data_IF_009545171342
#
_entry.id   IF_009545171342
#
_cell.length_a   1.000
_cell.length_b   1.000
_cell.length_c   1.000
_cell.angle_alpha   90.00
_cell.angle_beta   90.00
_cell.angle_gamma   90.00
#
_symmetry.space_group_name_H-M   'P 1'
#
loop_
_entity.id
_entity.type
_entity.pdbx_description
1 polymer ?
#
# COMPACT_ATOMS: atom_id res chain seq x y z
N UNK A 1 28.54 -6.73 -1.98
CA UNK A 1 28.33 -5.38 -2.77
C UNK A 1 27.32 -5.56 -3.40
N UNK A 2 27.23 -6.26 -4.84
CA UNK A 2 26.10 -6.60 -5.34
C UNK A 2 24.16 -7.08 -4.77
N UNK A 3 23.98 -7.72 -3.67
CA UNK A 3 23.23 -7.62 -2.65
C UNK A 3 23.16 -6.83 -2.16
N UNK A 4 23.75 -5.86 -1.37
CA UNK A 4 23.78 -4.76 -0.91
C UNK A 4 22.95 -3.59 -2.04
N UNK A 5 23.62 -3.30 -3.31
CA UNK A 5 23.08 -2.28 -3.86
C UNK A 5 21.81 -2.97 -4.59
N UNK A 6 21.50 -4.39 -4.59
CA UNK A 6 20.09 -5.21 -5.25
C UNK A 6 19.01 -4.58 -4.29
N UNK A 7 19.28 -4.59 -3.21
CA UNK A 7 18.23 -4.29 -1.99
C UNK A 7 18.39 -2.72 -1.73
N UNK A 8 19.17 -2.20 -1.37
CA UNK A 8 19.61 -1.00 -1.19
C UNK A 8 19.37 0.37 -1.72
N UNK A 9 19.23 -0.19 -3.22
CA UNK A 9 18.59 0.97 -4.49
C UNK A 9 17.14 0.83 -4.45
N UNK A 10 16.60 -0.08 -4.81
CA UNK A 10 14.98 -0.60 -4.49
C UNK A 10 14.32 -0.03 -3.57
N UNK A 11 15.16 -0.46 -2.15
CA UNK A 11 14.50 0.09 -0.60
C UNK A 11 14.45 1.79 -0.72
N UNK A 12 15.47 2.03 -0.68
CA UNK A 12 15.85 3.54 -0.84
C UNK A 12 14.39 4.59 -1.75
N UNK A 13 14.64 3.99 -2.98
CA UNK A 13 13.47 4.44 -4.07
C UNK A 13 12.16 4.65 -3.30
N UNK A 14 11.38 2.71 -2.69
CA UNK A 14 10.84 2.66 -1.99
C UNK A 14 10.52 3.67 -0.75
N UNK A 15 11.45 4.07 -0.17
CA UNK A 15 11.23 5.01 0.97
C UNK A 15 11.32 6.59 0.56
N UNK A 16 11.71 7.22 -0.27
CA UNK A 16 11.98 8.26 -0.74
C UNK A 16 10.88 8.66 -1.61
N UNK A 17 10.71 7.47 -2.82
CA UNK A 17 9.96 8.52 -3.78
C UNK A 17 8.44 6.96 -3.91
N UNK A 18 7.79 6.80 -2.72
CA UNK A 18 6.89 5.53 -2.85
C UNK A 18 5.74 5.18 -3.98
N UNK A 19 5.26 6.49 -4.62
CA UNK A 19 4.52 6.70 -5.67
C UNK A 19 5.41 6.40 -7.11
N UNK A 20 6.50 6.85 -6.99
CA UNK A 20 7.57 6.47 -8.06
C UNK A 20 7.54 5.31 -8.44
N UNK A 21 8.32 4.15 -6.93
CA UNK A 21 8.41 3.09 -6.96
C UNK A 21 7.49 2.21 -7.38
N UNK A 22 6.15 2.23 -6.69
CA UNK A 22 4.89 1.43 -7.33
C UNK A 22 4.49 1.39 -8.82
N UNK A 23 4.66 2.33 -9.43
CA UNK A 23 4.39 3.34 -10.91
C UNK A 23 5.23 2.62 -11.92
N UNK A 24 6.99 2.41 -11.89
CA UNK A 24 7.85 2.16 -12.59
C UNK A 24 9.47 1.40 -11.82
N UNK A 25 9.22 0.63 -11.17
CA UNK A 25 9.51 -0.32 -10.40
C UNK A 25 9.30 -1.50 -11.62
N UNK A 26 10.70 -2.06 -12.37
CA UNK A 26 12.16 -1.95 -11.96
C UNK A 26 12.49 -0.66 -12.85
N UNK A 27 11.85 -0.89 -13.82
CA UNK A 27 12.09 0.89 -15.02
C UNK A 27 11.17 1.12 -15.76
N UNK A 28 10.77 2.40 -15.49
CA UNK A 28 9.38 3.10 -16.41
C UNK A 28 8.78 2.15 -17.73
N UNK A 29 8.01 2.08 -17.43
CA UNK A 29 6.87 1.43 -18.14
C UNK A 29 6.93 -0.48 -17.91
N UNK A 30 7.40 -0.53 -17.24
CA UNK A 30 7.49 -2.13 -16.36
C UNK A 30 6.75 -2.00 -15.24
N UNK A 31 5.98 -1.78 -14.81
CA UNK A 31 5.11 -1.24 -13.21
C UNK A 31 5.09 -2.87 -12.66
N UNK A 32 6.17 -3.47 -11.91
CA UNK A 32 6.24 -4.96 -11.34
C UNK A 32 5.53 -4.78 -10.39
N UNK A 33 5.52 -3.61 -9.17
CA UNK A 33 4.76 -3.69 -8.19
C UNK A 33 3.43 -3.12 -8.08
N UNK A 34 2.88 -2.14 -9.28
CA UNK A 34 1.58 -2.15 -9.28
C UNK A 34 0.94 -2.98 -10.01
N UNK A 35 1.07 -4.41 -10.50
CA UNK A 35 0.67 -5.47 -10.97
C UNK A 35 -0.12 -6.24 -9.44
N UNK A 36 0.07 -5.78 -8.51
CA UNK A 36 -0.21 -6.46 -7.33
C UNK A 36 -1.00 -5.14 -6.08
N UNK A 37 -1.88 -4.61 -6.45
CA UNK A 37 -2.71 -3.44 -5.77
C UNK A 37 -3.23 -3.84 -4.76
N UNK A 38 -3.86 -3.11 -3.36
CA UNK A 38 -3.47 -1.62 -4.21
C UNK A 38 -1.99 -0.82 -3.11
N UNK A 39 -1.97 0.04 -3.82
CA UNK A 39 -1.19 1.15 -3.33
C UNK A 39 -1.10 1.71 -2.02
N UNK A 40 0.07 1.42 -1.28
CA UNK A 40 -0.10 2.13 0.07
C UNK A 40 0.68 2.59 0.56
N UNK A 41 0.75 3.93 0.68
CA UNK A 41 2.00 4.81 0.91
C UNK A 41 3.04 4.10 1.90
N UNK A 42 1.57 4.22 3.22
CA UNK A 42 2.42 4.29 4.59
C UNK A 42 3.26 2.60 4.70
N UNK A 43 2.83 1.45 3.87
CA UNK A 43 3.35 0.55 3.97
C UNK A 43 4.45 -0.05 3.07
N UNK A 44 4.77 0.93 1.92
CA UNK A 44 5.66 1.10 0.83
C UNK A 44 6.14 1.51 1.31
N UNK A 45 6.31 2.85 2.32
CA UNK A 45 7.66 3.51 3.11
C UNK A 45 8.05 2.07 3.84
N UNK A 46 7.26 1.84 4.59
CA UNK A 46 7.95 0.64 5.78
C UNK A 46 8.49 -0.87 5.14
N UNK A 47 8.11 -0.92 4.31
CA UNK A 47 8.99 -1.81 3.19
C UNK A 47 10.24 -1.69 2.83
N UNK A 48 10.19 -0.37 2.22
CA UNK A 48 11.50 0.26 1.52
C UNK A 48 12.50 1.10 2.79
N UNK A 49 11.56 1.08 4.11
CA UNK A 49 12.81 0.98 5.14
C UNK A 49 13.74 0.28 5.36
N UNK A 50 12.52 -1.00 5.52
CA UNK A 50 13.05 -2.17 5.70
C UNK A 50 14.39 -2.70 5.26
N UNK A 51 14.24 -3.20 3.62
CA UNK A 51 14.44 -3.61 2.75
C UNK A 51 16.03 -2.25 2.61
N UNK A 52 16.11 -1.01 2.53
CA UNK A 52 17.43 -0.61 3.01
C UNK A 52 18.03 -0.63 4.53
N UNK A 53 17.30 -1.14 5.36
CA UNK A 53 17.89 -1.28 6.11
C UNK A 53 18.21 -2.54 6.18
N UNK A 54 18.27 -3.65 5.64
CA UNK A 54 18.89 -5.08 5.26
C UNK A 54 19.96 -4.36 3.49
N UNK A 55 20.03 -3.63 3.15
CA UNK A 55 21.01 -3.30 2.40
C UNK A 55 22.33 -2.61 2.85
N UNK A 56 22.08 -2.13 3.81
CA UNK A 56 22.89 -1.22 5.18
C UNK A 56 23.56 -2.79 5.32
N UNK A 57 22.92 -3.46 6.34
CA UNK A 57 24.03 -5.05 6.82
C UNK A 57 24.66 -5.40 5.77
N UNK A 58 24.00 -5.88 4.18
CA UNK A 58 24.69 -6.19 3.74
C UNK A 58 26.00 -5.77 3.21
N UNK A 59 25.69 -4.01 2.56
CA UNK A 59 26.99 -3.23 2.84
C UNK A 59 27.90 -3.94 3.64
N UNK A 60 27.48 -3.30 4.77
CA UNK A 60 28.59 -3.78 5.89
C UNK A 60 29.16 -4.97 6.03
N UNK A 61 28.36 -6.06 5.70
CA UNK A 61 29.32 -7.16 5.82
C UNK A 61 29.94 -7.35 4.38
N UNK A 62 29.92 -6.78 3.26
CA UNK A 62 30.60 -6.69 2.32
C UNK A 62 32.29 -5.91 2.13
N UNK A 63 31.81 -4.97 3.50
CA UNK A 63 33.04 -3.60 3.63
C UNK A 63 33.89 -4.56 4.71
N UNK A 64 33.24 -5.43 5.62
CA UNK A 64 33.94 -5.86 6.86
C UNK A 64 33.04 -7.72 6.40
N UNK A 65 34.33 -8.24 5.94
CA UNK A 65 33.51 -9.61 5.76
C UNK A 65 33.93 -10.54 6.66
N UNK A 66 33.19 -10.12 8.09
CA UNK A 66 33.80 -11.31 9.21
C UNK A 66 32.73 -12.21 8.61
N UNK A 67 32.97 -13.66 9.13
CA UNK A 67 32.27 -14.86 8.84
C UNK A 67 30.77 -14.80 9.58
N UNK A 68 31.01 -14.60 10.68
CA UNK A 68 29.73 -14.61 11.81
C UNK A 68 28.82 -13.21 11.02
N UNK A 69 29.29 -12.26 10.56
CA UNK A 69 28.61 -11.07 9.90
C UNK A 69 27.80 -11.50 8.49
N UNK A 70 28.72 -12.31 7.43
CA UNK A 70 28.11 -12.58 6.72
C UNK A 70 27.24 -14.10 6.42
N UNK A 71 27.15 -14.71 7.28
CA UNK A 71 25.92 -15.47 7.82
C UNK A 71 25.00 -15.00 8.57
N UNK A 72 24.78 -13.86 9.37
CA UNK A 72 23.68 -12.69 9.84
C UNK A 72 23.10 -12.32 8.54
N UNK A 73 23.77 -11.79 7.86
CA UNK A 73 23.30 -10.68 6.48
C UNK A 73 22.70 -12.08 5.70
N UNK A 74 23.37 -13.02 5.21
CA UNK A 74 23.07 -13.89 4.25
C UNK A 74 21.66 -14.55 4.71
N UNK A 75 21.95 -14.72 6.46
CA UNK A 75 20.45 -15.57 6.66
C UNK A 75 19.73 -14.43 7.19
N UNK A 76 19.48 -12.82 7.04
CA UNK A 76 18.23 -12.46 6.59
C UNK A 76 17.46 -12.02 6.11
N UNK A 77 18.55 -11.83 4.38
CA UNK A 77 18.64 -12.03 3.03
C UNK A 77 17.49 -12.96 2.51
N UNK A 78 17.73 -14.28 3.39
CA UNK A 78 16.86 -15.52 2.80
C UNK A 78 15.73 -15.30 3.61
N UNK A 79 16.01 -15.13 4.60
CA UNK A 79 14.58 -14.94 5.10
C UNK A 79 13.60 -13.59 4.76
N UNK A 80 14.17 -12.35 3.87
CA UNK A 80 13.17 -11.92 3.20
C UNK A 80 13.06 -12.49 1.77
N UNK A 81 14.12 -13.20 0.89
CA UNK A 81 13.79 -13.13 -0.31
C UNK A 81 13.11 -14.93 -0.50
N UNK A 82 12.91 -15.62 0.05
CA UNK A 82 12.38 -16.78 -0.27
C UNK A 82 10.90 -16.78 0.28
N UNK A 83 10.58 -16.54 0.85
CA UNK A 83 8.84 -16.20 1.26
C UNK A 83 8.50 -15.61 -0.11
N UNK A 84 9.50 -14.33 -0.62
CA UNK A 84 8.87 -13.20 -1.68
C UNK A 84 9.08 -14.34 -2.90
N UNK A 85 10.34 -15.10 -3.13
CA UNK A 85 9.97 -16.29 -4.30
C UNK A 85 9.10 -16.84 -4.56
N UNK A 86 8.56 -17.47 -3.10
CA UNK A 86 7.55 -18.27 -2.92
C UNK A 86 6.12 -17.59 -3.53
N UNK A 87 6.06 -16.69 -3.15
CA UNK A 87 4.68 -15.41 -3.47
C UNK A 87 4.87 -15.17 -5.15
N UNK A 88 5.51 -15.08 -5.61
CA UNK A 88 5.72 -14.93 -7.34
C UNK A 88 5.97 -16.02 -7.90
N UNK A 89 6.37 -17.03 -7.56
CA UNK A 89 6.03 -18.14 -8.07
C UNK A 89 4.82 -18.93 -8.27
N UNK A 90 3.65 -18.38 -7.53
CA UNK A 90 2.80 -18.94 -7.99
C UNK A 90 1.46 -17.54 -8.45
N UNK A 91 2.39 -16.53 -8.88
CA UNK A 91 1.07 -15.20 -9.13
C UNK A 91 1.91 -14.75 -10.59
N UNK A 92 2.50 -15.34 -11.10
CA UNK A 92 2.78 -14.88 -12.33
C UNK A 92 2.15 -14.44 -13.43
N UNK A 93 0.37 -14.90 -13.36
CA UNK A 93 -0.20 -14.89 -14.06
C UNK A 93 -0.99 -13.46 -15.18
N UNK A 94 -0.26 -12.23 -14.33
CA UNK A 94 -0.43 -10.69 -14.58
C UNK A 94 0.89 -10.35 -15.51
N UNK A 95 1.85 -11.26 -15.74
CA UNK A 95 3.13 -10.48 -16.44
C UNK A 95 3.39 -11.34 -17.88
N UNK A 96 4.06 -10.73 -18.66
CA UNK A 96 4.27 -10.93 -19.95
C UNK A 96 5.81 -12.14 -20.02
N UNK A 97 6.08 -13.20 -20.77
CA UNK A 97 6.69 -14.01 -20.54
C UNK A 97 8.08 -13.41 -20.27
N UNK A 98 8.44 -12.20 -21.13
CA UNK A 98 9.65 -12.01 -21.15
C UNK A 98 10.19 -10.92 -19.44
N UNK A 99 8.79 -10.54 -18.95
CA UNK A 99 8.50 -9.77 -17.40
C UNK A 99 8.86 -11.00 -16.93
N UNK A 100 8.11 -12.18 -16.87
CA UNK A 100 8.04 -13.22 -15.91
C UNK A 100 9.78 -14.03 -15.83
N UNK A 101 10.52 -13.85 -16.97
CA UNK A 101 12.09 -14.25 -17.05
C UNK A 101 12.55 -13.64 -15.94
N UNK A 102 12.52 -12.21 -16.25
CA UNK A 102 13.30 -11.43 -15.74
C UNK A 102 13.00 -10.87 -14.33
N UNK A 103 11.57 -11.25 -13.75
CA UNK A 103 11.19 -11.23 -12.12
C UNK A 103 11.77 -12.70 -11.81
N UNK A 104 11.88 -14.03 -12.22
CA UNK A 104 12.31 -14.86 -11.33
C UNK A 104 13.74 -14.86 -11.35
N UNK A 105 14.63 -14.41 -12.72
CA UNK A 105 15.97 -14.07 -12.66
C UNK A 105 16.30 -13.05 -11.12
N UNK A 106 15.84 -11.72 -11.18
CA UNK A 106 15.60 -10.88 -9.94
C UNK A 106 15.29 -11.70 -8.66
N UNK A 107 14.81 -12.47 -8.66
CA UNK A 107 14.06 -13.42 -7.32
C UNK A 107 15.11 -14.60 -6.93
N UNK A 108 15.28 -15.40 -8.04
CA UNK A 108 16.08 -16.33 -7.73
C UNK A 108 17.83 -15.15 -7.56
N UNK A 109 18.63 -14.97 -8.16
CA UNK A 109 19.68 -14.65 -7.99
C UNK A 109 20.06 -14.05 -6.46
N UNK A 110 19.48 -13.54 -5.74
CA UNK A 110 19.71 -13.20 -4.11
C UNK A 110 19.96 -14.75 -3.51
N UNK A 111 18.59 -15.56 -3.65
CA UNK A 111 18.55 -16.40 -2.96
C UNK A 111 19.94 -17.50 -3.03
N UNK A 112 20.32 -17.67 -4.41
CA UNK A 112 21.38 -18.27 -4.74
C UNK A 112 22.89 -17.55 -4.14
N UNK A 113 23.01 -16.36 -4.35
CA UNK A 113 24.46 -15.55 -4.01
C UNK A 113 24.13 -15.61 -2.42
N UNK A 114 23.08 -15.82 -1.51
CA UNK A 114 23.30 -15.93 -0.04
C UNK A 114 23.25 -17.65 0.48
N UNK A 115 22.96 -18.24 -0.55
CA UNK A 115 23.43 -19.75 -0.14
C UNK A 115 24.92 -19.96 -0.17
N UNK A 116 25.53 -19.47 -1.60
CA UNK A 116 27.08 -19.97 -1.88
C UNK A 116 27.68 -18.62 -0.56
N UNK A 117 27.58 -17.38 0.36
CA UNK A 117 27.70 -16.73 0.44
C UNK A 117 28.09 -17.99 2.31
N UNK A 118 26.78 -18.31 2.16
CA UNK A 118 26.86 -19.20 3.44
C UNK A 118 27.82 -20.63 3.96
N UNK A 119 27.66 -21.21 2.60
CA UNK A 119 28.48 -21.95 2.12
C UNK A 119 29.59 -21.61 1.67
N UNK A 120 30.87 -20.66 1.42
CA UNK A 120 31.75 -20.27 1.33
C UNK A 120 32.47 -19.83 3.17
N UNK A 121 31.24 -19.76 3.92
CA UNK A 121 31.80 -19.26 5.31
C UNK A 121 32.28 -20.38 6.49
N UNK A 122 31.80 -21.79 5.96
CA UNK A 122 31.51 -22.77 6.89
C UNK A 122 32.88 -23.48 6.72
N UNK A 123 33.12 -23.49 5.15
CA UNK A 123 34.67 -24.04 4.86
C UNK A 123 35.61 -23.54 5.58
N UNK A 124 35.82 -22.02 5.53
CA UNK A 124 36.79 -21.52 6.25
C UNK A 124 36.91 -21.90 7.54
N UNK A 125 35.78 -22.53 8.18
CA UNK A 125 36.15 -22.69 9.75
C UNK A 125 36.83 -23.42 10.21
N UNK A 126 37.30 -24.88 9.64
CA UNK A 126 38.00 -25.47 9.79
C UNK A 126 39.92 -25.77 9.88
N UNK A 127 40.02 -24.60 9.82
CA UNK A 127 41.81 -24.78 9.38
C UNK A 127 42.53 -24.12 11.41
N UNK A 128 42.13 -25.01 12.47
CA UNK A 128 43.19 -24.65 13.08
C UNK A 128 44.86 -24.66 13.04
N UNK A 129 45.09 -23.72 13.29
CA UNK A 129 46.49 -23.48 13.51
C UNK A 129 47.22 -24.86 13.75
N UNK A 130 48.40 -25.12 13.72
CA UNK A 130 49.01 -26.20 14.43
C UNK A 130 49.81 -25.47 15.30
N UNK A 131 49.78 -26.47 16.83
CA UNK A 131 49.75 -25.93 17.86
C UNK A 131 51.21 -25.01 18.19
N UNK A 132 51.52 -23.95 18.40
CA UNK A 132 53.18 -23.37 18.57
C UNK A 132 53.52 -23.74 19.70
N UNK A 133 54.69 -24.38 19.32
CA UNK A 133 55.62 -25.07 20.58
C UNK A 133 55.82 -23.85 21.10
N UNK A 134 55.88 -24.53 22.86
CA UNK A 134 56.02 -23.63 24.27
C UNK A 134 57.76 -23.24 24.38
N UNK A 135 57.39 -21.71 24.27
CA UNK A 135 58.30 -21.39 25.46
C UNK A 135 57.73 -20.72 26.10
N UNK A 136 57.47 -20.27 27.62
CA UNK A 136 57.27 -19.48 28.42
C UNK A 136 58.48 -18.87 28.24
N UNK A 137 57.74 -17.52 28.37
CA UNK A 137 58.53 -15.94 29.40
C UNK A 137 57.73 -15.18 29.66
N UNK A 138 57.34 -15.52 31.29
CA UNK A 138 56.98 -14.19 31.89
C UNK A 138 58.22 -13.24 32.09
N UNK A 139 57.67 -12.07 31.96
CA UNK A 139 58.04 -10.85 32.93
C UNK A 139 57.32 -9.59 33.15
N UNK A 140 57.61 -9.54 33.78
CA UNK A 140 56.69 -8.28 35.28
C UNK A 140 57.38 -7.03 35.23
N UNK A 141 56.29 -5.84 35.38
CA UNK A 141 56.12 -4.72 36.22
C UNK A 141 57.17 -3.84 35.77
N UNK A 142 56.46 -2.42 35.47
CA UNK A 142 57.66 -1.08 35.31
C UNK A 142 56.80 0.19 35.52
N UNK A 143 55.96 0.32 36.44
CA UNK A 143 55.72 2.13 36.14
C UNK A 143 56.98 2.90 35.76
N UNK A 144 56.75 4.01 34.84
CA UNK A 144 57.29 5.22 35.62
C UNK A 144 56.54 6.12 34.28
N UNK A 145 55.82 7.36 35.30
CA UNK A 145 55.37 8.52 34.35
C UNK A 145 56.58 8.99 34.15
N UNK A 146 56.72 10.19 33.01
CA UNK A 146 57.25 11.19 33.31
C UNK A 146 56.64 12.40 32.00
N UNK A 147 56.71 13.51 33.27
CA UNK A 147 55.90 14.86 32.83
C UNK A 147 56.79 15.58 31.86
N UNK A 148 56.62 16.21 30.86
CA UNK A 148 57.12 17.29 30.04
C UNK A 148 56.60 18.36 29.29
N UNK A 149 56.07 19.48 29.65
CA UNK A 149 55.70 20.54 28.35
C UNK A 149 56.72 21.78 29.54
N UNK A 150 56.42 22.77 28.88
CA UNK A 150 56.08 23.63 27.73
C UNK A 150 57.48 24.67 27.13
N UNK A 151 56.74 24.87 26.06
CA UNK A 151 57.23 26.26 25.51
C UNK A 151 56.29 26.84 24.06
N UNK A 152 56.02 27.81 24.92
CA UNK A 152 54.62 29.31 24.12
C UNK A 152 55.79 30.01 23.01
N UNK A 153 55.14 30.18 22.22
CA UNK A 153 54.93 31.53 21.33
C UNK A 153 53.97 31.36 19.96
N UNK A 154 52.59 31.95 19.67
CA UNK A 154 52.88 33.22 19.10
C UNK A 154 52.83 33.30 17.81
N UNK A 155 52.03 33.51 16.68
CA UNK A 155 50.97 34.48 16.97
C UNK A 155 50.25 34.41 15.79
N UNK A 156 48.70 35.20 16.03
CA UNK A 156 47.60 35.47 14.75
C UNK A 156 47.62 35.02 13.22
N UNK A 157 47.00 35.48 12.26
CA UNK A 157 45.04 35.61 12.50
C UNK A 157 44.02 34.79 11.81
N UNK A 158 42.76 35.61 12.31
CA UNK A 158 41.40 34.17 11.19
C UNK A 158 40.97 34.93 9.92
N UNK A 159 40.98 34.84 9.03
CA UNK A 159 40.17 35.04 7.98
C UNK A 159 38.45 34.53 8.48
N UNK A 160 37.86 35.31 8.49
CA UNK A 160 35.98 34.95 8.00
C UNK A 160 35.61 33.99 6.70
N UNK A 161 35.18 33.80 6.17
CA UNK A 161 34.28 33.18 5.11
C UNK A 161 33.43 33.54 4.16
N UNK A 162 33.83 33.30 3.00
CA UNK A 162 33.04 33.75 1.87
C UNK A 162 31.81 32.60 1.05
N UNK A 163 30.56 33.30 1.32
CA UNK A 163 29.93 32.20 0.25
C UNK A 163 29.86 32.02 -1.17
N UNK A 164 29.35 30.72 -1.49
CA UNK A 164 29.27 30.49 -2.90
C UNK A 164 28.10 30.92 -3.57
N UNK A 165 28.11 32.06 -4.52
CA UNK A 165 26.96 32.24 -5.33
C UNK A 165 26.47 31.04 -6.06
N UNK A 166 25.13 30.70 -6.29
CA UNK A 166 24.17 30.00 -6.92
C UNK A 166 24.88 30.30 -9.03
N UNK A 167 24.79 29.31 -9.38
CA UNK A 167 24.89 29.82 -10.90
C UNK A 167 23.16 29.67 -11.40
N UNK A 168 22.78 30.78 -11.96
CA UNK A 168 21.38 30.56 -12.78
C UNK A 168 21.19 29.39 -13.68
N UNK A 169 20.88 28.39 -13.77
CA UNK A 169 20.46 27.56 -14.94
C UNK A 169 19.31 28.31 -15.82
N UNK A 170 19.31 28.63 -17.16
CA UNK A 170 18.96 28.87 -18.28
C UNK A 170 17.93 27.68 -18.81
N UNK A 171 16.24 27.77 -18.33
CA UNK A 171 15.39 26.89 -19.26
C UNK A 171 15.03 27.02 -20.47
N UNK A 172 15.21 26.14 -20.92
CA UNK A 172 15.06 25.47 -22.44
C UNK A 172 13.99 24.81 -22.18
N UNK A 173 12.72 25.30 -23.39
CA UNK A 173 11.18 24.79 -23.28
C UNK A 173 11.31 23.60 -24.59
N UNK A 174 11.35 22.44 -24.10
CA UNK A 174 10.39 21.26 -24.81
C UNK A 174 10.31 19.64 -23.84
N UNK A 175 9.68 19.98 -22.84
CA UNK A 175 9.29 18.67 -22.69
C UNK A 175 7.56 18.62 -22.65
N UNK A 176 7.23 17.80 -23.87
CA UNK A 176 5.79 17.03 -24.18
C UNK A 176 5.78 16.19 -23.01
N UNK A 177 4.73 16.96 -22.06
CA UNK A 177 3.89 16.15 -21.12
C UNK A 177 3.71 14.85 -21.50
N UNK A 178 4.27 13.73 -21.03
CA UNK A 178 3.94 12.33 -21.07
C UNK A 178 2.93 11.83 -20.08
N UNK A 179 1.88 12.33 -20.17
CA UNK A 179 0.28 11.87 -19.49
C UNK A 179 0.55 10.37 -18.92
N UNK A 180 1.16 9.89 -17.82
CA UNK A 180 1.12 8.70 -18.27
C UNK A 180 -0.60 8.49 -17.93
N UNK A 181 -0.97 7.19 -18.37
CA UNK A 181 -2.50 6.91 -18.09
C UNK A 181 -2.71 6.20 -16.81
N UNK A 182 -3.62 6.29 -15.93
CA UNK A 182 -3.86 5.88 -14.41
C UNK A 182 -3.96 4.27 -14.81
N UNK A 183 -3.51 3.98 -13.25
CA UNK A 183 -3.59 2.49 -13.58
C UNK A 183 -4.80 1.92 -12.80
N UNK A 184 -4.98 0.68 -13.50
CA UNK A 184 -6.60 0.00 -12.75
C UNK A 184 -6.66 0.69 -11.31
N UNK A 185 -6.26 0.69 -10.54
CA UNK A 185 -6.98 1.10 -9.02
C UNK A 185 -6.85 2.57 -9.47
N UNK A 186 -6.36 3.37 -9.98
CA UNK A 186 -6.52 4.44 -10.21
C UNK A 186 -7.77 4.95 -10.73
N UNK A 187 -7.76 3.93 -12.11
CA UNK A 187 -9.09 4.07 -12.23
C UNK A 187 -10.34 3.62 -11.72
N UNK A 188 -9.98 2.54 -10.45
CA UNK A 188 -11.16 2.08 -9.67
C UNK A 188 -11.55 2.71 -8.43
N UNK A 189 -10.34 3.65 -7.85
CA UNK A 189 -10.53 4.86 -7.34
C UNK A 189 -11.29 6.02 -7.53
N UNK A 190 -10.77 6.37 -9.69
CA UNK A 190 -11.40 7.44 -9.98
C UNK A 190 -12.75 7.26 -10.53
N UNK A 191 -12.68 5.92 -10.74
CA UNK A 191 -14.30 5.88 -10.98
C UNK A 191 -15.27 5.38 -10.32
N UNK A 192 -14.64 5.46 -8.83
CA UNK A 192 -15.29 5.65 -7.55
C UNK A 192 -15.61 7.27 -7.04
N UNK A 193 -14.55 7.94 -7.07
CA UNK A 193 -14.26 9.55 -6.97
C UNK A 193 -15.99 10.08 -7.93
N UNK A 194 -15.47 9.40 -9.09
CA UNK A 194 -16.68 10.08 -10.55
C UNK A 194 -18.16 9.33 -9.89
N UNK A 195 -17.94 8.17 -9.49
CA UNK A 195 -19.57 7.83 -8.50
C UNK A 195 -20.45 8.41 -7.77
N UNK A 196 -19.32 9.54 -7.05
CA UNK A 196 -20.03 10.14 -5.64
C UNK A 196 -19.87 11.65 -6.52
N UNK A 197 -18.65 11.93 -7.31
CA UNK A 197 -18.68 13.32 -7.68
C UNK A 197 -20.08 13.60 -8.91
N UNK A 198 -21.30 13.89 -8.86
CA UNK A 198 -22.24 13.47 -10.03
C UNK A 198 -22.21 14.98 -10.39
N UNK A 199 -22.25 15.81 -10.61
CA UNK A 199 -22.19 17.31 -11.02
C UNK A 199 -20.84 17.71 -12.15
N UNK A 200 -20.02 16.91 -11.73
CA UNK A 200 -18.62 17.25 -12.09
C UNK A 200 -17.70 17.21 -11.87
N UNK A 201 -18.03 18.69 -10.40
CA UNK A 201 -17.36 19.98 -10.60
C UNK A 201 -16.10 19.39 -9.92
N UNK A 202 -15.73 18.47 -9.76
CA UNK A 202 -14.18 18.10 -9.22
C UNK A 202 -14.14 17.30 -7.64
N UNK A 203 -15.59 17.41 -6.93
CA UNK A 203 -15.62 17.88 -5.46
C UNK A 203 -16.79 16.72 -5.21
N UNK A 204 -16.91 16.77 -3.85
CA UNK A 204 -17.79 16.06 -3.51
C UNK A 204 -18.66 16.55 -2.03
N UNK A 205 -20.07 17.14 -2.34
CA UNK A 205 -20.78 17.61 -1.43
C UNK A 205 -21.99 17.28 -1.01
N UNK A 206 -22.59 17.65 -0.26
CA UNK A 206 -24.04 17.45 0.01
C UNK A 206 -24.73 17.26 -0.74
N UNK A 207 -25.12 17.95 -1.94
CA UNK A 207 -26.11 17.66 -2.64
C UNK A 207 -25.73 16.10 -3.83
N UNK A 208 -24.31 16.12 -3.53
CA UNK A 208 -24.15 14.60 -4.70
C UNK A 208 -24.66 13.62 -3.91
N UNK A 209 -24.26 13.64 -2.49
CA UNK A 209 -25.34 12.62 -1.61
C UNK A 209 -26.58 12.54 -1.91
N UNK A 210 -27.89 13.68 -1.22
CA UNK A 210 -28.79 13.74 -1.87
C UNK A 210 -29.31 13.22 -3.47
N UNK A 211 -28.46 13.97 -4.51
CA UNK A 211 -28.69 13.17 -5.34
C UNK A 211 -28.66 11.21 -5.80
N UNK A 212 -27.85 11.26 -5.48
CA UNK A 212 -27.59 10.08 -5.32
C UNK A 212 -29.06 8.62 -4.51
N UNK A 213 -29.14 9.40 -3.44
CA UNK A 213 -30.06 8.56 -2.97
C UNK A 213 -31.48 8.49 -4.00
N UNK A 214 -32.15 10.02 -4.10
CA UNK A 214 -32.93 10.15 -5.18
C UNK A 214 -33.09 9.26 -6.22
N UNK A 215 -31.64 9.26 -7.26
CA UNK A 215 -31.80 7.79 -8.43
C UNK A 215 -31.86 6.62 -7.68
N UNK A 216 -31.48 6.25 -6.90
CA UNK A 216 -31.52 5.30 -6.15
C UNK A 216 -33.16 4.86 -5.80
N UNK A 217 -33.68 5.53 -5.06
CA UNK A 217 -35.52 5.74 -4.90
C UNK A 217 -36.19 5.75 -6.24
N UNK A 218 -35.55 6.16 -7.04
CA UNK A 218 -36.25 6.37 -8.67
C UNK A 218 -36.04 5.49 -9.37
N UNK A 219 -34.84 4.41 -9.38
CA UNK A 219 -34.85 3.13 -9.63
C UNK A 219 -35.78 1.98 -8.95
N UNK A 220 -36.16 2.21 -7.98
CA UNK A 220 -37.25 1.65 -7.41
C UNK A 220 -38.47 1.67 -7.43
N UNK A 221 -38.86 2.79 -8.42
CA UNK A 221 -40.27 3.38 -8.26
C UNK A 221 -40.47 3.80 -6.78
N UNK A 222 -39.83 3.90 -5.81
CA UNK A 222 -40.37 4.52 -4.86
C UNK A 222 -39.88 6.23 -4.64
N UNK A 223 -40.91 6.83 -3.29
CA UNK A 223 -40.98 8.30 -3.79
C UNK A 223 -40.63 8.46 -2.30
N UNK A 224 -39.67 9.68 -2.37
CA UNK A 224 -39.06 10.37 -1.34
C UNK A 224 -39.43 10.61 -0.33
N UNK A 225 -40.97 10.73 -0.51
CA UNK A 225 -41.91 11.01 0.59
C UNK A 225 -42.16 9.79 1.32
N UNK A 226 -42.13 8.87 1.30
CA UNK A 226 -42.64 7.41 2.01
C UNK A 226 -41.64 7.27 2.47
N UNK A 227 -41.82 6.29 3.69
CA UNK A 227 -40.86 6.25 4.91
C UNK A 227 -40.13 5.26 4.56
N UNK A 228 -39.85 4.46 3.16
CA UNK A 228 -38.35 3.88 3.02
C UNK A 228 -37.92 4.87 2.43
N UNK A 229 -38.42 5.74 1.55
CA UNK A 229 -37.63 7.07 0.77
C UNK A 229 -37.24 7.81 2.01
N UNK A 230 -37.58 8.45 2.84
CA UNK A 230 -37.07 9.25 3.72
C UNK A 230 -36.07 8.32 4.52
N UNK A 231 -35.94 7.07 5.17
CA UNK A 231 -34.61 6.34 5.01
C UNK A 231 -33.43 6.34 4.90
N UNK A 232 -34.00 6.21 3.81
CA UNK A 232 -32.60 6.38 2.49
C UNK A 232 -32.20 7.86 2.38
N UNK A 233 -32.68 8.63 2.39
CA UNK A 233 -32.41 9.94 2.11
C UNK A 233 -31.75 10.68 3.34
N UNK A 234 -32.33 10.33 4.68
CA UNK A 234 -31.65 10.02 6.65
C UNK A 234 -30.10 9.66 6.27
N UNK A 235 -30.77 8.05 5.79
CA UNK A 235 -28.80 7.55 5.99
C UNK A 235 -28.12 7.84 5.22
N UNK A 236 -28.33 8.58 3.82
CA UNK A 236 -27.26 8.93 2.92
C UNK A 236 -26.62 10.04 3.54
N UNK A 237 -27.76 11.20 3.74
CA UNK A 237 -27.53 12.48 4.41
C UNK A 237 -26.79 12.33 5.56
N UNK A 238 -27.07 11.22 6.68
CA UNK A 238 -26.44 10.93 7.69
C UNK A 238 -24.71 10.65 7.47
N UNK A 239 -24.38 9.84 6.39
CA UNK A 239 -23.40 9.40 6.10
C UNK A 239 -22.22 11.09 5.68
N UNK A 240 -23.10 11.72 5.29
CA UNK A 240 -22.27 13.22 4.46
C UNK A 240 -22.38 13.58 6.03
N UNK A 241 -22.75 13.94 6.71
CA UNK A 241 -22.78 14.60 8.09
C UNK A 241 -21.71 14.22 8.91
N UNK A 242 -21.66 12.78 8.83
CA UNK A 242 -20.86 12.62 9.75
C UNK A 242 -18.98 12.65 9.61
N UNK A 243 -19.15 12.51 8.09
CA UNK A 243 -17.88 12.82 7.16
C UNK A 243 -17.78 13.86 7.05
N UNK A 244 -18.35 14.64 6.85
CA UNK A 244 -18.04 16.22 6.83
C UNK A 244 -18.21 17.12 8.37
N UNK A 245 -18.37 16.33 9.64
CA UNK A 245 -18.13 16.31 10.76
C UNK A 245 -16.44 15.99 11.10
N UNK A 246 -16.19 15.00 10.58
CA UNK A 246 -14.88 14.86 11.12
C UNK A 246 -13.93 15.44 9.81
N UNK A 247 -14.31 16.13 9.35
CA UNK A 247 -13.62 16.57 8.28
C UNK A 247 -13.76 18.27 8.62
N UNK A 248 -14.56 18.73 9.56
CA UNK A 248 -14.75 19.80 10.58
C UNK A 248 -14.93 20.80 9.14
N UNK A 249 -15.92 20.59 7.84
CA UNK A 249 -16.54 21.36 7.14
C UNK A 249 -17.48 21.98 7.23
N UNK A 250 -17.87 23.40 7.09
CA UNK A 250 -18.98 24.34 6.86
C UNK A 250 -20.56 23.86 6.63
N UNK A 251 -21.41 24.01 6.40
CA UNK A 251 -22.53 23.79 5.72
C UNK A 251 -22.41 23.61 4.64
N UNK A 252 -21.90 24.43 3.50
CA UNK A 252 -21.78 24.17 2.38
C UNK A 252 -20.13 24.09 1.82
N UNK A 253 -19.46 23.29 2.93
CA UNK A 253 -18.08 22.45 2.99
C UNK A 253 -18.26 21.15 1.47
N UNK A 254 -17.54 21.16 0.90
CA UNK A 254 -17.02 20.31 -0.15
C UNK A 254 -15.83 19.62 0.44
N UNK A 255 -15.44 17.70 -0.08
CA UNK A 255 -14.14 17.48 -0.37
C UNK A 255 -13.76 17.39 -1.93
N UNK A 256 -12.64 17.91 -1.42
CA UNK A 256 -11.70 17.26 -2.83
C UNK A 256 -11.68 16.16 -2.65
N UNK A 257 -11.41 15.61 -4.03
CA UNK A 257 -10.28 13.97 -4.49
C UNK A 257 -9.76 13.48 -3.22
N UNK A 258 -8.50 14.07 -2.59
CA UNK A 258 -7.62 13.71 -1.56
C UNK A 258 -8.21 13.57 -0.19
N UNK A 259 -8.76 14.25 0.23
CA UNK A 259 -9.13 14.86 1.36
C UNK A 259 -10.71 13.18 1.74
N UNK A 260 -11.53 13.58 0.25
CA UNK A 260 -12.33 11.91 0.38
C UNK A 260 -11.69 10.97 0.73
N UNK A 261 -10.54 10.77 -0.12
CA UNK A 261 -10.09 9.49 0.05
C UNK A 261 -9.06 9.08 1.69
N UNK A 262 -8.60 10.20 1.95
CA UNK A 262 -7.66 10.53 3.07
C UNK A 262 -8.83 10.34 4.30
N UNK A 263 -10.46 10.96 4.05
CA UNK A 263 -11.23 10.77 5.29
C UNK A 263 -11.67 9.24 5.38
N UNK A 264 -12.11 8.01 4.18
CA UNK A 264 -12.49 7.57 4.01
C UNK A 264 -11.72 6.28 4.31
N UNK A 265 -10.08 6.22 4.32
CA UNK A 265 -9.28 5.02 4.78
C UNK A 265 -9.16 5.61 6.40
N UNK A 266 -9.27 6.64 6.69
CA UNK A 266 -9.35 7.04 7.87
C UNK A 266 -10.35 6.70 9.43
N UNK A 267 -11.79 6.92 8.41
CA UNK A 267 -12.83 6.58 9.42
C UNK A 267 -13.52 5.30 8.61
N UNK A 268 -13.35 4.73 7.50
CA UNK A 268 -14.50 3.26 7.11
C UNK A 268 -13.40 2.14 7.32
N UNK A 269 -11.93 2.71 6.24
CA UNK A 269 -10.81 1.47 5.97
C UNK A 269 -10.02 1.03 7.75
N UNK A 270 -9.46 2.13 8.04
CA UNK A 270 -8.37 1.67 9.16
C UNK A 270 -9.70 1.08 10.48
N UNK A 271 -10.52 1.85 10.28
CA UNK A 271 -11.89 1.31 11.83
C UNK A 271 -12.06 0.13 11.29
N UNK A 272 -12.06 -0.59 10.45
CA UNK A 272 -12.01 -2.20 10.19
C UNK A 272 -13.58 -2.21 10.19
N UNK A 273 -14.38 -3.56 10.67
CA UNK A 273 -15.67 -3.52 10.97
C UNK A 273 -16.68 -2.31 11.66
N UNK A 274 -16.03 -1.85 12.73
CA UNK A 274 -16.74 -0.82 13.67
C UNK A 274 -16.74 0.44 12.68
N UNK A 275 -15.63 0.65 11.57
CA UNK A 275 -16.13 1.58 10.60
C UNK A 275 -17.07 2.06 9.93
N UNK A 276 -17.38 0.45 9.07
CA UNK A 276 -18.06 0.17 7.95
C UNK A 276 -19.26 0.49 8.91
N UNK A 277 -19.67 -0.37 10.03
CA UNK A 277 -20.89 -0.61 10.72
C UNK A 277 -21.30 1.06 11.23
N UNK A 278 -20.49 1.95 11.31
CA UNK A 278 -20.87 2.95 11.88
C UNK A 278 -21.70 4.05 10.59
N UNK A 279 -20.46 3.90 9.61
CA UNK A 279 -20.24 4.71 8.51
C UNK A 279 -20.83 4.26 6.78
N UNK A 280 -21.05 2.68 7.01
CA UNK A 280 -22.04 2.75 5.44
C UNK A 280 -22.41 1.51 5.90
N UNK A 281 -23.05 1.21 6.81
CA UNK A 281 -23.79 0.03 7.34
C UNK A 281 -25.67 0.66 7.09
N UNK A 282 -26.19 1.55 7.47
CA UNK A 282 -27.46 2.27 7.43
C UNK A 282 -27.62 2.99 6.06
N UNK A 283 -26.88 2.64 5.17
CA UNK A 283 -27.10 3.17 3.41
C UNK A 283 -27.40 1.82 2.95
N UNK A 284 -26.51 1.01 3.51
CA UNK A 284 -26.77 -0.90 2.90
C UNK A 284 -27.83 -1.28 3.54
N UNK A 285 -28.73 -0.63 5.05
CA UNK A 285 -29.62 -1.12 5.63
C UNK A 285 -30.94 -0.52 4.62
N UNK A 286 -30.84 0.53 4.53
CA UNK A 286 -32.04 1.21 3.50
C UNK A 286 -31.75 0.89 2.63
N UNK A 287 -30.93 0.46 1.73
CA UNK A 287 -31.13 -0.03 0.00
C UNK A 287 -32.20 -1.65 0.51
N UNK A 288 -31.58 -2.13 1.37
CA UNK A 288 -31.92 -3.09 1.14
C UNK A 288 -33.62 -3.35 1.93
N UNK A 289 -34.27 -2.75 2.43
CA UNK A 289 -35.55 -2.45 2.64
C UNK A 289 -35.91 -1.98 1.45
N UNK A 290 -35.51 -1.35 0.24
CA UNK A 290 -35.91 -0.90 -0.74
C UNK A 290 -36.29 -2.25 -1.65
N UNK A 291 -35.07 -3.19 -1.79
CA UNK A 291 -35.57 -4.40 -2.17
C UNK A 291 -36.09 -5.43 -1.79
N UNK A 292 -36.39 -5.58 -0.19
CA UNK A 292 -37.51 -6.01 0.55
C UNK A 292 -38.29 -6.09 0.14
N UNK A 293 -39.42 -6.97 -0.62
CA UNK A 293 -40.77 -6.37 -0.95
C UNK A 293 -41.72 -7.44 -0.16
N UNK A 294 -40.59 -8.71 0.13
CA UNK A 294 -42.13 -9.29 0.94
C UNK A 294 -41.43 -8.91 2.91
N UNK A 295 -40.35 -8.36 3.17
CA UNK A 295 -40.62 -8.05 4.34
C UNK A 295 -39.95 -8.90 5.35
N UNK A 296 -39.68 -9.58 5.03
CA UNK A 296 -38.59 -10.87 5.47
C UNK A 296 -37.72 -10.29 6.49
N UNK A 297 -36.77 -8.82 6.27
CA UNK A 297 -35.54 -8.84 6.55
C UNK A 297 -34.22 -8.72 5.99
N UNK A 298 -34.40 -9.55 4.53
CA UNK A 298 -33.68 -10.31 3.72
C UNK A 298 -33.36 -9.92 2.28
N UNK A 299 -32.84 -10.02 1.42
CA UNK A 299 -33.19 -10.04 -0.13
C UNK A 299 -32.73 -11.80 -0.45
N UNK A 300 -33.83 -12.07 -1.58
CA UNK A 300 -34.21 -12.67 -2.10
C UNK A 300 -32.80 -13.59 -3.70
N UNK A 301 -32.89 -14.29 -3.85
CA UNK A 301 -32.12 -14.23 -5.49
C UNK A 301 -33.00 -12.91 -6.37
N UNK A 302 -34.67 -13.48 -6.48
CA UNK A 302 -35.52 -12.49 -6.89
C UNK A 302 -35.57 -11.21 -6.95
N UNK A 303 -35.51 -10.45 -5.62
CA UNK A 303 -35.09 -9.11 -5.12
C UNK A 303 -33.84 -9.09 -5.69
N UNK A 304 -32.78 -9.49 -5.52
CA UNK A 304 -31.04 -9.19 -5.92
C UNK A 304 -31.45 -9.17 -7.25
N UNK A 305 -31.79 -9.90 -7.99
CA UNK A 305 -31.75 -9.48 -9.58
C UNK A 305 -32.29 -8.49 -9.95
N UNK A 306 -34.12 -8.28 -9.30
CA UNK A 306 -34.08 -6.90 -9.82
C UNK A 306 -33.65 -5.47 -9.01
N UNK A 307 -32.93 -5.87 -8.09
CA UNK A 307 -31.37 -5.10 -7.65
C UNK A 307 -30.32 -4.32 -9.03
N UNK A 308 -29.73 -5.51 -9.03
CA UNK A 308 -28.72 -5.60 -9.84
C UNK A 308 -29.19 -5.30 -11.19
N UNK A 309 -30.38 -5.19 -12.11
CA UNK A 309 -31.19 -4.40 -13.37
C UNK A 309 -31.40 -3.23 -12.60
N UNK A 310 -31.78 -2.72 -11.76
CA UNK A 310 -32.15 -1.45 -11.60
C UNK A 310 -30.83 -0.61 -11.46
N UNK A 311 -29.27 -1.06 -10.90
CA UNK A 311 -28.46 -0.51 -11.11
C UNK A 311 -27.92 -0.12 -12.14
N UNK A 312 -28.52 -1.09 -13.53
CA UNK A 312 -27.89 -0.97 -14.70
C UNK A 312 -26.65 -1.57 -14.70
N UNK A 313 -26.65 -2.70 -14.44
CA UNK A 313 -25.47 -4.15 -14.33
C UNK A 313 -25.92 -5.20 -15.17
N UNK A 314 -25.52 -5.99 -15.49
CA UNK A 314 -25.81 -7.26 -16.32
C UNK A 314 -26.39 -7.97 -15.37
N UNK A 315 -27.96 -8.10 -15.81
CA UNK A 315 -28.83 -9.17 -14.61
C UNK A 315 -27.69 -10.99 -15.16
N UNK A 316 -26.96 -11.14 -16.10
CA UNK A 316 -26.71 -12.78 -16.20
C UNK A 316 -25.52 -12.37 -15.07
N UNK A 317 -25.23 -11.90 -14.66
CA UNK A 317 -24.06 -11.87 -13.19
C UNK A 317 -24.43 -11.92 -11.96
N UNK A 318 -26.12 -12.05 -12.30
CA UNK A 318 -26.21 -11.77 -10.87
C UNK A 318 -26.61 -13.22 -9.72
N UNK A 319 -26.77 -14.44 -10.47
CA UNK A 319 -26.70 -15.33 -9.52
C UNK A 319 -25.27 -16.26 -9.61
N UNK A 320 -24.20 -15.33 -10.00
CA UNK A 320 -22.79 -15.40 -9.69
C UNK A 320 -22.46 -14.66 -8.47
N UNK A 321 -23.00 -13.24 -8.45
CA UNK A 321 -22.57 -12.44 -7.79
C UNK A 321 -23.59 -12.74 -5.85
N UNK A 322 -25.00 -13.21 -6.12
CA UNK A 322 -25.60 -13.85 -5.30
C UNK A 322 -24.89 -14.85 -4.48
N UNK A 323 -24.50 -15.81 -5.29
CA UNK A 323 -23.63 -16.98 -4.75
C UNK A 323 -22.35 -16.36 -3.88
N UNK A 324 -21.47 -15.94 -4.51
CA UNK A 324 -20.54 -15.17 -3.96
C UNK A 324 -20.47 -14.34 -2.55
N UNK A 325 -21.97 -13.81 -2.77
CA UNK A 325 -22.24 -13.23 -1.05
C UNK A 325 -22.67 -13.81 -0.30
N UNK A 326 -23.53 -14.91 -0.76
CA UNK A 326 -24.18 -15.68 0.24
C UNK A 326 -22.81 -16.99 0.72
N UNK A 327 -22.83 -16.40 2.12
CA UNK A 327 -21.37 -16.63 2.87
C UNK A 327 -22.18 -18.27 3.70
N UNK A 328 -23.21 -18.39 3.99
CA UNK A 328 -24.00 -19.59 4.50
C UNK A 328 -24.94 -20.40 4.33
N UNK A 329 -24.70 -20.10 2.88
CA UNK A 329 -25.29 -21.04 1.41
C UNK A 329 -27.10 -21.31 2.28
N UNK A 330 -27.60 -20.41 2.76
CA UNK A 330 -28.78 -20.27 3.58
C UNK A 330 -29.87 -19.98 2.22
N UNK A 331 -29.53 -19.05 1.04
CA UNK A 331 -30.02 -18.96 -0.12
C UNK A 331 -30.66 -17.69 -0.15
N UNK A 332 -30.56 -16.85 0.99
CA UNK A 332 -30.94 -15.82 1.20
C UNK A 332 -29.73 -14.40 1.08
N UNK A 333 -29.57 -13.01 1.22
CA UNK A 333 -28.64 -12.25 1.96
C UNK A 333 -28.38 -11.50 2.94
N UNK A 334 -28.59 -11.21 4.23
CA UNK A 334 -28.36 -10.70 5.25
C UNK A 334 -27.72 -9.58 5.26
N UNK A 335 -28.13 -8.85 5.66
CA UNK A 335 -27.53 -7.05 6.12
C UNK A 335 -25.67 -7.41 6.41
N UNK A 336 -25.34 -8.46 6.75
CA UNK A 336 -24.38 -8.76 7.40
C UNK A 336 -23.00 -8.96 6.31
N UNK A 337 -24.11 -9.96 5.14
CA UNK A 337 -23.75 -10.65 4.03
C UNK A 337 -23.39 -9.56 3.08
N UNK A 338 -24.13 -8.20 2.82
CA UNK A 338 -23.98 -7.44 2.32
C UNK A 338 -22.74 -6.11 2.97
N UNK A 339 -22.95 -5.75 3.61
CA UNK A 339 -22.07 -5.06 4.23
C UNK A 339 -20.56 -5.76 4.02
N UNK A 340 -20.28 -7.06 4.16
CA UNK A 340 -19.19 -7.87 4.42
C UNK A 340 -18.68 -7.84 2.81
N UNK A 341 -19.72 -8.00 1.90
CA UNK A 341 -19.29 -8.17 0.41
C UNK A 341 -19.24 -6.66 -0.28
N UNK A 342 -20.04 -4.87 0.41
CA UNK A 342 -18.96 -4.26 0.02
C UNK A 342 -17.99 -3.91 0.82
N UNK A 343 -17.56 -4.59 1.55
CA UNK A 343 -15.88 -4.42 2.78
C UNK A 343 -14.97 -5.31 1.44
N UNK A 344 -15.45 -6.10 0.90
CA UNK A 344 -14.35 -7.08 0.27
C UNK A 344 -14.18 -6.43 -1.27
N UNK A 345 -15.15 -6.03 -1.79
CA UNK A 345 -15.48 -4.67 -3.02
C UNK A 345 -14.50 -3.91 -2.97
N UNK A 346 -14.63 -3.15 -1.49
CA UNK A 346 -13.34 -1.80 -0.87
C UNK A 346 -12.17 -2.55 -1.10
N UNK A 347 -11.78 -3.67 -0.18
CA UNK A 347 -10.45 -4.33 -0.43
C UNK A 347 -9.93 -4.97 -2.26
N UNK A 348 -10.53 -5.30 -3.06
CA UNK A 348 -10.89 -5.61 -3.63
C UNK A 348 -10.60 -7.19 -3.87
N UNK A 349 -11.40 -7.31 -3.43
CA UNK A 349 -11.46 -9.22 -2.58
C UNK A 349 -12.63 -9.75 -3.71
N UNK A 350 -13.86 -8.72 -4.20
CA UNK A 350 -14.69 -9.00 -5.02
C UNK A 350 -14.83 -7.67 -5.86
N UNK A 351 -15.57 -8.01 -7.34
CA UNK A 351 -15.38 -7.80 -8.67
C UNK A 351 -16.89 -6.91 -8.48
N UNK A 352 -17.59 -7.38 -8.27
CA UNK A 352 -19.61 -7.11 -7.79
C UNK A 352 -19.68 -5.84 -7.53
N UNK A 353 -19.49 -4.57 -7.77
CA UNK A 353 -20.29 -3.28 -7.69
C UNK A 353 -21.90 -3.76 -7.10
N UNK A 354 -21.81 -3.37 -5.85
CA UNK A 354 -23.29 -3.62 -4.84
C UNK A 354 -23.86 -2.02 -4.85
N UNK A 355 -22.94 -1.06 -4.94
CA UNK A 355 -23.10 0.55 -4.97
C UNK A 355 -22.77 1.39 -6.68
#
# INVERSE_FOLDING_TARGET
MVLALGEGVPGAWALLLPRGFYAAFPLPGHPWVALFPPYNEHLLRDFGAAVLGLGVVLGWAACVPRPWLVRAAAAGLLAFSAPHLLFHSAHFGRSSGAEVFAQAVSLVLPCVLAGIALAATVTRGGRTPPPADGRTTALRTGLHTVIHTPRQRQDSRPETPRTPRTPEIRQNPTEREFTMSPTVQEERLQRRFELWDRDGDGRIDRGDWEHEARRILASFDESPTSDKGQALLEAYLGMWNYLAGQAQLGPNGSLDRQKFQDLADRQILARGRTGFDEVVRPTIASILDLCDKDGDGQVSPKEFKLWIKSTGADESTADTAFRAIDADNDGQLSVEELVQAVHKYHTGELDVALL
#
